data_IF_905996296464
#
_entry.id   IF_905996296464
#
_cell.length_a   1.000
_cell.length_b   1.000
_cell.length_c   1.000
_cell.angle_alpha   90.00
_cell.angle_beta   90.00
_cell.angle_gamma   90.00
#
_symmetry.space_group_name_H-M   'P 1'
#
loop_
_entity.id
_entity.type
_entity.pdbx_description
1 polymer ?
#
# COMPACT_ATOMS: atom_id res chain seq x y z
N UNK A 1 -7.56 -11.74 3.00
CA UNK A 1 -8.05 -10.53 2.54
C UNK A 1 -9.03 -10.62 2.15
N UNK A 2 -9.35 -11.40 0.99
CA UNK A 2 -10.74 -11.81 0.74
C UNK A 2 -11.94 -12.26 1.42
N UNK A 3 -11.41 -12.90 1.81
CA UNK A 3 -12.04 -14.51 3.33
C UNK A 3 -12.47 -13.65 4.32
N UNK A 4 -11.83 -12.09 4.53
CA UNK A 4 -12.29 -10.90 5.56
C UNK A 4 -13.14 -10.10 5.19
N UNK A 5 -13.80 -10.42 3.97
CA UNK A 5 -15.10 -9.65 3.12
C UNK A 5 -14.47 -8.44 2.23
N UNK A 6 -13.47 -8.40 2.30
CA UNK A 6 -12.78 -7.11 1.42
C UNK A 6 -13.16 -7.52 0.19
N UNK A 7 -13.01 -6.76 -1.09
CA UNK A 7 -13.21 -6.55 -2.42
C UNK A 7 -11.62 -6.42 -3.03
N UNK A 8 -10.78 -7.63 -3.92
CA UNK A 8 -9.77 -7.02 -4.37
C UNK A 8 -9.34 -6.74 -5.84
N UNK A 9 -8.86 -6.03 -5.74
CA UNK A 9 -8.52 -5.42 -7.55
C UNK A 9 -6.92 -6.52 -7.25
N UNK A 10 -6.85 -6.82 -8.22
CA UNK A 10 -5.58 -7.52 -8.12
C UNK A 10 -4.87 -6.58 -9.34
N UNK A 11 -3.68 -5.84 -9.46
CA UNK A 11 -3.16 -5.34 -10.91
C UNK A 11 -2.27 -5.37 -10.97
N UNK A 12 -1.48 -6.88 -10.91
CA UNK A 12 -0.13 -7.44 -11.06
C UNK A 12 0.91 -6.67 -11.18
N UNK A 13 2.00 -6.69 -12.77
CA UNK A 13 3.35 -5.68 -12.53
C UNK A 13 2.51 -4.93 -13.69
N UNK A 14 2.61 -3.75 -12.85
CA UNK A 14 1.90 -2.49 -13.25
C UNK A 14 3.44 -1.41 -12.85
N UNK A 15 3.38 -0.72 -13.65
CA UNK A 15 4.01 0.73 -13.32
C UNK A 15 3.20 1.56 -12.57
N UNK A 16 4.01 2.89 -11.75
CA UNK A 16 3.89 3.52 -10.87
C UNK A 16 2.05 4.57 -11.64
N UNK A 17 2.52 4.89 -12.58
CA UNK A 17 1.24 5.58 -13.22
C UNK A 17 -0.11 5.15 -13.45
N UNK A 18 -0.22 3.63 -14.12
CA UNK A 18 -1.09 2.51 -13.99
C UNK A 18 -1.77 1.94 -12.31
N UNK A 19 -1.01 1.87 -11.76
CA UNK A 19 -0.99 1.90 -10.07
C UNK A 19 -1.87 2.99 -9.44
N UNK A 20 -1.39 4.17 -9.67
CA UNK A 20 -2.51 5.13 -9.58
C UNK A 20 -3.86 5.61 -10.17
N UNK A 21 -3.64 4.95 -11.23
CA UNK A 21 -4.50 5.40 -12.04
C UNK A 21 -5.80 4.38 -12.19
N UNK A 22 -5.21 2.96 -11.47
CA UNK A 22 -6.28 2.12 -11.38
C UNK A 22 -7.00 2.34 -10.08
N UNK A 23 -6.37 2.54 -8.87
CA UNK A 23 -6.82 3.35 -7.71
C UNK A 23 -7.39 4.14 -7.65
N UNK A 24 -7.28 5.34 -8.48
CA UNK A 24 -8.42 6.46 -8.85
C UNK A 24 -9.53 5.78 -9.29
N UNK A 25 -9.77 5.14 -10.73
CA UNK A 25 -10.53 4.49 -11.05
C UNK A 25 -11.40 3.96 -10.57
N UNK A 26 -10.72 2.79 -9.79
CA UNK A 26 -11.89 1.83 -9.10
C UNK A 26 -12.30 2.52 -7.51
N UNK A 27 -11.84 3.72 -7.07
CA UNK A 27 -12.07 4.24 -5.72
C UNK A 27 -11.76 3.54 -4.85
N UNK A 28 -10.55 2.72 -4.71
CA UNK A 28 -9.95 2.16 -3.68
C UNK A 28 -9.66 2.77 -2.72
N UNK A 29 -10.43 2.22 -1.36
CA UNK A 29 -9.81 2.74 0.33
C UNK A 29 -8.26 2.36 0.20
N UNK A 30 -7.79 1.42 -0.17
CA UNK A 30 -6.41 0.54 0.32
C UNK A 30 -5.38 0.77 -1.12
N UNK A 31 -4.20 0.72 -1.38
CA UNK A 31 -3.35 0.26 -2.10
C UNK A 31 -1.99 -0.50 -1.59
N UNK A 32 -2.25 -1.76 -1.41
CA UNK A 32 -1.50 -2.80 -0.83
C UNK A 32 0.00 -3.15 -1.76
N UNK A 33 1.11 -2.65 -1.72
CA UNK A 33 2.22 -3.02 -2.42
C UNK A 33 2.87 -3.80 -1.87
N UNK A 34 3.22 -4.90 -3.20
CA UNK A 34 4.24 -6.25 -2.59
C UNK A 34 5.54 -6.46 -2.91
N UNK A 35 6.94 -5.83 -2.46
CA UNK A 35 7.53 -5.33 -2.95
C UNK A 35 8.84 -6.65 -2.82
N UNK A 36 10.07 -7.63 -3.73
CA UNK A 36 10.58 -7.95 -3.47
C UNK A 36 11.81 -8.08 -3.97
N UNK A 37 12.20 -6.63 -4.75
CA UNK A 37 13.43 -6.03 -5.65
C UNK A 37 13.99 -5.24 -4.92
N UNK A 38 13.89 -5.02 -3.42
CA UNK A 38 14.99 -3.77 -3.00
C UNK A 38 14.51 -2.37 -3.68
N UNK A 39 13.60 -1.85 -4.36
CA UNK A 39 13.12 -0.90 -4.87
C UNK A 39 12.19 -0.23 -4.21
N UNK A 40 11.63 -0.67 -2.60
CA UNK A 40 10.31 -0.26 -1.75
C UNK A 40 10.50 1.24 -1.50
N UNK A 41 11.75 1.91 -1.63
CA UNK A 41 12.05 3.24 -0.95
C UNK A 41 11.61 3.76 -2.20
N UNK A 42 12.22 3.69 -3.22
CA UNK A 42 11.96 4.78 -4.05
C UNK A 42 10.73 4.85 -5.26
N UNK A 43 10.13 3.12 -5.08
CA UNK A 43 9.27 3.01 -6.03
C UNK A 43 7.47 3.64 -4.88
N UNK A 44 7.64 3.29 -3.63
CA UNK A 44 6.48 3.81 -3.04
C UNK A 44 6.53 5.34 -3.17
N UNK A 45 7.69 6.12 -2.67
CA UNK A 45 7.70 7.25 -2.78
C UNK A 45 7.39 7.72 -4.08
N UNK A 46 7.30 7.32 -5.45
CA UNK A 46 7.09 7.87 -6.06
C UNK A 46 5.51 7.62 -6.81
N UNK A 47 4.86 6.64 -6.01
CA UNK A 47 3.41 6.36 -5.97
C UNK A 47 2.85 7.34 -5.06
N UNK A 48 3.32 7.97 -3.92
CA UNK A 48 2.90 9.11 -2.42
C UNK A 48 3.17 10.32 -3.55
N UNK A 49 4.46 10.56 -4.34
CA UNK A 49 4.63 11.90 -4.94
C UNK A 49 2.69 11.81 -5.95
N UNK A 50 2.56 10.66 -6.69
CA UNK A 50 1.71 10.99 -7.78
C UNK A 50 0.22 11.27 -7.32
N UNK A 51 0.48 10.68 -5.78
CA UNK A 51 -1.24 10.88 -5.34
C UNK A 51 -1.38 11.66 -4.36
N UNK A 52 -0.01 12.52 -4.37
CA UNK A 52 -0.51 13.71 -3.57
C UNK A 52 -0.90 14.76 -4.73
N UNK A 53 0.00 14.75 -5.86
CA UNK A 53 -0.17 15.43 -7.47
C UNK A 53 -1.35 15.38 -7.98
N UNK A 54 -2.01 14.54 -8.07
CA UNK A 54 -3.20 13.94 -7.95
C UNK A 54 -4.46 14.66 -6.72
N UNK A 55 -3.98 15.13 -5.61
CA UNK A 55 -5.10 15.65 -4.81
C UNK A 55 -5.42 14.16 -4.01
N UNK A 56 -5.54 13.24 -4.07
CA UNK A 56 -6.23 11.90 -3.08
C UNK A 56 -5.21 11.01 -2.74
N UNK A 57 -4.20 12.09 -2.16
CA UNK A 57 -3.38 11.04 -1.08
C UNK A 57 -3.89 10.77 0.18
N UNK A 58 -4.83 11.64 0.36
CA UNK A 58 -5.43 11.55 1.87
C UNK A 58 -6.40 10.63 2.06
N UNK A 59 -7.19 10.40 0.56
CA UNK A 59 -8.34 9.39 0.40
C UNK A 59 -7.74 7.59 0.56
N UNK A 60 -6.33 7.12 0.08
CA UNK A 60 -6.13 6.40 -0.28
C UNK A 60 -5.31 6.17 1.32
N UNK A 61 -5.15 4.83 1.93
CA UNK A 61 -4.06 4.23 2.88
C UNK A 61 -3.39 3.80 2.22
N UNK A 62 -2.10 3.58 1.89
CA UNK A 62 -1.06 2.67 1.77
C UNK A 62 -0.23 1.78 2.66
N UNK A 63 -0.77 0.62 2.48
CA UNK A 63 0.41 -0.15 3.09
C UNK A 63 1.75 -1.02 2.03
N UNK A 64 2.68 -1.47 2.59
CA UNK A 64 4.08 -1.72 1.69
C UNK A 64 4.43 -3.27 2.68
N UNK A 65 4.41 -4.34 1.80
CA UNK A 65 4.81 -5.71 2.05
C UNK A 65 5.76 -6.22 1.33
N UNK A 66 6.65 -7.00 1.63
CA UNK A 66 7.38 -7.97 0.85
C UNK A 66 8.91 -8.63 1.54
N UNK A 67 9.87 -8.09 1.03
CA UNK A 67 11.22 -8.75 1.78
C UNK A 67 12.17 -7.17 1.96
N UNK A 68 11.45 -6.12 3.03
CA UNK A 68 12.01 -4.99 3.35
C UNK A 68 12.89 -4.86 4.56
N UNK A 69 13.84 -4.37 4.15
CA UNK A 69 14.87 -4.30 5.16
C UNK A 69 13.96 -3.65 7.06
N UNK A 70 14.22 -3.79 7.85
CA UNK A 70 13.84 -3.41 9.26
C UNK A 70 14.05 -1.59 9.19
N UNK A 71 15.14 -1.23 8.98
CA UNK A 71 15.95 -0.42 9.06
C UNK A 71 14.88 1.18 8.34
N UNK A 72 14.20 0.38 7.20
CA UNK A 72 13.59 0.97 6.12
C UNK A 72 12.35 1.30 6.79
N UNK A 73 11.46 0.49 7.60
CA UNK A 73 10.27 0.80 8.00
C UNK A 73 9.87 1.95 8.81
N UNK A 74 11.11 2.96 9.27
CA UNK A 74 10.86 3.45 9.73
C UNK A 74 10.73 5.00 8.36
N UNK A 75 11.62 5.01 7.57
CA UNK A 75 11.30 5.81 6.68
C UNK A 75 9.92 5.67 5.34
N UNK A 76 9.84 4.29 5.42
CA UNK A 76 8.29 4.20 4.97
C UNK A 76 7.32 4.69 5.19
N UNK A 77 7.23 4.72 7.15
CA UNK A 77 6.15 5.36 7.47
C UNK A 77 6.14 7.29 7.08
N UNK A 78 7.66 7.51 7.51
CA UNK A 78 8.08 8.88 7.16
C UNK A 78 7.25 9.58 6.25
N UNK A 79 7.26 8.69 4.86
CA UNK A 79 6.94 8.92 3.59
C UNK A 79 5.17 8.96 3.62
N UNK A 80 4.81 8.34 4.20
CA UNK A 80 3.21 8.61 3.96
C UNK A 80 2.96 6.87 4.36
N UNK A 81 3.68 5.95 4.41
CA UNK A 81 3.05 4.23 4.26
C UNK A 81 2.54 4.29 6.03
N UNK A 82 1.12 3.52 5.59
CA UNK A 82 0.59 4.04 6.60
C UNK A 82 0.69 2.48 7.88
N UNK A 83 1.29 1.47 7.42
CA UNK A 83 1.79 0.51 7.77
C UNK A 83 3.09 -0.25 6.56
N UNK A 84 4.13 -1.36 7.47
CA UNK A 84 4.84 -1.69 6.34
C UNK A 84 5.10 -3.32 7.10
N UNK A 85 4.81 -4.85 6.55
CA UNK A 85 4.79 -5.81 6.91
C UNK A 85 6.23 -6.96 6.48
N UNK A 86 6.97 -6.98 6.81
CA UNK A 86 8.04 -7.47 6.73
C UNK A 86 7.55 -9.52 6.49
N UNK A 87 8.86 -10.15 5.98
CA UNK A 87 8.54 -11.43 5.86
C UNK A 87 8.03 -12.29 7.34
N UNK A 88 6.86 -13.02 7.37
CA UNK A 88 6.03 -13.82 8.53
C UNK A 88 4.78 -13.02 9.06
N UNK A 89 4.74 -12.09 8.51
CA UNK A 89 3.64 -10.97 9.10
C UNK A 89 2.41 -11.82 8.53
N UNK A 90 1.40 -11.83 10.07
CA UNK A 90 0.35 -12.55 9.56
C UNK A 90 -0.48 -11.90 8.77
N UNK A 91 -1.43 -12.64 7.40
CA UNK A 91 -2.92 -12.32 6.85
C UNK A 91 -3.66 -11.63 8.20
N UNK A 92 -3.97 -12.04 9.76
CA UNK A 92 -4.88 -11.76 10.43
C UNK A 92 -4.72 -10.16 10.91
N UNK A 93 -3.34 -9.97 10.77
CA UNK A 93 -2.33 -8.76 11.22
C UNK A 93 -3.02 -7.41 10.50
N UNK A 94 -3.02 -7.73 9.26
CA UNK A 94 -3.00 -6.74 8.11
C UNK A 94 -4.79 -6.74 7.77
N UNK A 95 -5.71 -7.46 8.09
CA UNK A 95 -6.85 -7.95 8.02
C UNK A 95 -7.45 -6.52 9.21
N UNK A 96 -7.25 -7.18 10.64
CA UNK A 96 -7.63 -6.18 12.03
C UNK A 96 -6.94 -4.52 11.51
N UNK A 97 -5.41 -4.43 11.05
CA UNK A 97 -4.85 -3.08 10.66
C UNK A 97 -6.20 -2.32 9.48
N UNK A 98 -6.74 -3.10 8.88
CA UNK A 98 -7.16 -2.03 7.76
C UNK A 98 -8.44 -1.86 8.65
N UNK A 99 -9.33 -2.91 8.95
CA UNK A 99 -10.41 -2.79 10.00
C UNK A 99 -10.73 -1.60 10.85
N UNK A 100 -9.53 -1.56 11.83
CA UNK A 100 -9.32 -0.59 12.55
C UNK A 100 -9.49 0.53 12.02
N UNK A 101 -8.74 1.46 10.76
CA UNK A 101 -9.06 2.77 9.96
C UNK A 101 -9.59 2.86 9.18
N UNK A 102 -10.61 1.66 8.82
CA UNK A 102 -11.58 2.04 7.35
C UNK A 102 -12.68 2.01 8.17
N UNK A 103 -13.53 3.24 8.32
CA UNK A 103 -14.54 3.04 8.52
C UNK A 103 -15.56 3.90 7.81
N UNK A 104 -16.46 2.80 7.26
CA UNK A 104 -17.22 2.66 5.51
C UNK A 104 -18.35 2.22 6.12
#
# INVERSE_FOLDING_TARGET
LRDAGMEIIFGGFQNVKEIVESAIHEDVDVIGLSIHSGAHLAYTQQIIDLLKERGVFNDIMILVGGVIPAQDFAKLREIGVANVYGPGSMTNDIVEFIKERIQK
#
